data_IF_030682887707
#
_entry.id   IF_030682887707
#
_cell.length_a   1.000
_cell.length_b   1.000
_cell.length_c   1.000
_cell.angle_alpha   90.00
_cell.angle_beta   90.00
_cell.angle_gamma   90.00
#
_symmetry.space_group_name_H-M   'P 1'
#
loop_
_entity.id
_entity.type
_entity.pdbx_description
1 polymer ?
#
# COMPACT_ATOMS: atom_id res chain seq x y z
N UNK A 1 1.65 -4.01 -10.78
CA UNK A 1 0.75 -4.12 -9.21
C UNK A 1 -0.50 -3.88 -9.43
N UNK A 2 -1.72 -3.94 -8.01
CA UNK A 2 -2.67 -3.90 -8.51
C UNK A 2 -3.11 -2.66 -7.46
N UNK A 3 -4.33 -2.59 -7.66
CA UNK A 3 -4.99 -1.46 -6.91
C UNK A 3 -6.78 -2.07 -6.39
N UNK A 4 -6.74 -2.30 -4.98
CA UNK A 4 -8.23 -2.30 -4.64
C UNK A 4 -8.65 -1.02 -3.99
N UNK A 5 -10.01 -0.17 -4.69
CA UNK A 5 -10.65 0.35 -3.62
C UNK A 5 -11.76 -0.16 -3.31
N UNK A 6 -12.54 -0.33 -2.14
CA UNK A 6 -14.44 -0.57 -2.03
C UNK A 6 -14.46 -0.07 -3.12
N UNK A 7 -15.54 -0.99 -4.40
CA UNK A 7 -15.40 -1.70 -4.94
C UNK A 7 -14.86 -2.16 -5.88
N UNK A 8 -13.61 -1.56 -6.15
CA UNK A 8 -13.01 -1.98 -7.73
C UNK A 8 -11.75 -2.58 -7.79
N UNK A 9 -11.63 -3.20 -8.44
CA UNK A 9 -10.52 -4.39 -8.65
C UNK A 9 -9.58 -3.69 -9.57
N UNK A 10 -8.09 -3.57 -10.17
CA UNK A 10 -7.50 -3.00 -11.22
C UNK A 10 -6.17 -3.23 -11.42
N UNK A 11 -5.77 -3.66 -12.70
CA UNK A 11 -4.62 -3.62 -12.54
C UNK A 11 -3.33 -2.31 -12.90
N UNK A 12 -2.44 -2.32 -12.49
CA UNK A 12 -1.29 -1.10 -12.59
C UNK A 12 -0.34 -1.33 -13.11
N UNK A 13 0.13 -0.87 -14.21
CA UNK A 13 1.57 -0.85 -15.05
C UNK A 13 1.83 0.94 -15.62
N UNK A 14 3.26 1.33 -14.50
CA UNK A 14 3.69 2.29 -14.74
C UNK A 14 3.25 3.88 -14.26
N UNK A 15 2.41 3.73 -12.98
CA UNK A 15 0.80 4.36 -12.74
C UNK A 15 -0.47 4.90 -13.70
N UNK A 16 -0.54 3.89 -14.99
CA UNK A 16 -1.64 3.62 -15.48
C UNK A 16 -2.38 2.11 -14.47
N UNK A 17 -3.74 2.84 -14.05
CA UNK A 17 -4.54 2.15 -14.25
C UNK A 17 -5.43 1.11 -14.95
N UNK A 18 -5.90 0.01 -15.15
CA UNK A 18 -6.61 -0.84 -15.71
C UNK A 18 -7.31 -1.40 -15.17
N UNK A 19 -8.63 -0.76 -15.63
CA UNK A 19 -10.27 -1.42 -14.78
C UNK A 19 -11.06 -1.92 -15.77
N UNK A 20 -11.97 -3.16 -15.35
CA UNK A 20 -12.95 -3.54 -16.28
C UNK A 20 -14.40 -2.99 -15.53
N UNK A 21 -14.76 -1.83 -16.26
CA UNK A 21 -16.21 -1.60 -16.45
C UNK A 21 -17.02 -1.81 -17.12
N UNK A 22 -18.27 -1.75 -17.09
CA UNK A 22 -19.80 -1.56 -17.84
C UNK A 22 -19.56 -1.21 -19.29
N UNK A 23 -18.56 -0.15 -19.62
CA UNK A 23 -17.79 0.21 -20.72
C UNK A 23 -16.74 -0.29 -21.39
N UNK A 24 -16.00 -1.60 -21.10
CA UNK A 24 -14.87 -2.30 -21.22
C UNK A 24 -13.68 -1.95 -20.26
N UNK A 25 -12.73 -2.29 -20.77
CA UNK A 25 -11.46 -1.92 -19.86
C UNK A 25 -11.02 -0.44 -19.87
N UNK A 26 -10.74 0.18 -19.02
CA UNK A 26 -10.69 1.58 -19.17
C UNK A 26 -9.18 1.50 -18.31
N UNK A 27 -8.06 2.69 -19.03
CA UNK A 27 -7.18 2.99 -18.28
C UNK A 27 -7.29 4.11 -17.83
N UNK A 28 -6.99 4.33 -16.50
CA UNK A 28 -7.06 5.62 -15.79
C UNK A 28 -5.35 6.02 -14.99
N UNK A 29 -4.78 7.19 -14.88
CA UNK A 29 -3.68 8.25 -14.43
C UNK A 29 -3.85 8.24 -12.82
N UNK A 30 -5.31 8.61 -12.86
CA UNK A 30 -5.43 9.60 -11.35
C UNK A 30 -6.69 8.59 -11.07
N UNK A 31 -7.18 9.12 -9.69
CA UNK A 31 -8.27 8.89 -8.64
C UNK A 31 -8.14 7.01 -8.09
N UNK A 32 -6.97 6.63 -7.85
CA UNK A 32 -6.90 5.58 -7.80
C UNK A 32 -5.51 5.63 -6.33
N UNK A 33 -5.30 7.28 -5.65
CA UNK A 33 -4.40 6.80 -5.17
C UNK A 33 -5.30 6.24 -3.48
N UNK A 34 -6.37 6.43 -3.03
CA UNK A 34 -6.84 6.02 -2.16
C UNK A 34 -6.76 4.51 -2.12
N UNK A 35 -6.47 3.70 -3.40
CA UNK A 35 -6.67 2.54 -3.11
C UNK A 35 -5.12 1.59 -2.70
N UNK A 36 -5.37 0.67 -2.13
CA UNK A 36 -4.71 -0.24 -1.19
C UNK A 36 -4.00 -1.11 -2.93
N UNK A 37 -2.40 -0.79 -2.56
CA UNK A 37 -1.66 -1.86 -3.46
C UNK A 37 -1.56 -3.24 -3.48
N UNK A 38 -1.50 -4.47 -4.07
CA UNK A 38 -1.61 -5.84 -3.84
C UNK A 38 -0.28 -5.91 -4.59
N UNK A 39 0.64 -6.34 -4.39
CA UNK A 39 2.04 -6.73 -5.19
C UNK A 39 1.65 -8.62 -5.34
N UNK A 40 1.55 -9.19 -6.12
CA UNK A 40 1.55 -10.69 -6.55
C UNK A 40 3.35 -11.23 -6.56
N UNK A 41 3.81 -10.40 -7.21
CA UNK A 41 5.55 -10.60 -7.50
C UNK A 41 6.28 -10.58 -6.45
N UNK A 42 7.15 -11.55 -5.85
CA UNK A 42 8.05 -11.33 -5.21
C UNK A 42 8.86 -10.00 -6.23
N UNK A 43 10.06 -9.66 -5.21
CA UNK A 43 10.86 -8.68 -5.56
C UNK A 43 11.85 -9.10 -6.45
N UNK A 44 12.09 -10.51 -6.99
CA UNK A 44 13.79 -10.19 -7.34
C UNK A 44 13.48 -10.94 -8.65
N UNK A 45 12.03 -10.88 -9.32
CA UNK A 45 11.78 -10.95 -10.75
C UNK A 45 11.55 -9.86 -11.38
N UNK A 46 12.56 -9.21 -11.62
CA UNK A 46 12.67 -7.75 -12.62
C UNK A 46 12.47 -7.83 -14.27
N UNK A 47 12.98 -8.78 -14.68
CA UNK A 47 12.97 -9.20 -15.97
C UNK A 47 11.51 -9.31 -15.96
N UNK A 48 10.72 -9.56 -15.56
CA UNK A 48 9.28 -10.09 -15.59
C UNK A 48 8.36 -8.78 -15.44
N UNK A 49 8.75 -8.01 -14.95
CA UNK A 49 8.22 -6.93 -14.32
C UNK A 49 7.91 -5.87 -15.79
N UNK A 50 8.86 -5.64 -16.81
CA UNK A 50 8.30 -5.45 -18.04
C UNK A 50 7.73 -6.06 -19.06
N UNK A 51 7.13 -7.15 -18.77
CA UNK A 51 6.93 -7.74 -19.45
C UNK A 51 5.44 -8.06 -18.93
N UNK A 52 5.38 -8.03 -17.86
CA UNK A 52 3.78 -7.58 -17.39
C UNK A 52 2.87 -6.55 -18.07
N UNK A 53 3.66 -5.31 -18.50
CA UNK A 53 2.86 -4.19 -19.01
C UNK A 53 2.47 -4.84 -20.30
N UNK A 54 3.27 -5.54 -21.26
CA UNK A 54 3.15 -6.04 -22.38
C UNK A 54 2.14 -7.19 -22.66
N UNK A 55 2.05 -8.27 -21.20
CA UNK A 55 0.83 -8.72 -21.19
C UNK A 55 -0.35 -8.38 -20.56
N UNK A 56 -0.57 -7.49 -19.96
CA UNK A 56 -1.66 -6.29 -19.14
C UNK A 56 -2.01 -5.36 -21.03
N UNK A 57 -1.17 -5.11 -21.52
CA UNK A 57 -2.43 -4.66 -22.64
C UNK A 57 -2.63 -5.28 -23.80
N UNK A 58 -1.75 -6.79 -23.80
CA UNK A 58 -2.52 -7.58 -24.95
C UNK A 58 -3.53 -8.60 -24.22
N UNK A 59 -3.91 -8.46 -23.01
CA UNK A 59 -4.54 -8.99 -21.94
C UNK A 59 -5.94 -8.32 -22.30
N UNK A 60 -5.89 -6.72 -22.29
CA UNK A 60 -7.10 -6.08 -21.86
C UNK A 60 -7.49 -5.97 -23.18
N UNK A 61 -6.86 -6.28 -24.61
CA UNK A 61 -7.48 -6.15 -25.66
C UNK A 61 -8.14 -7.07 -26.21
N UNK A 62 -7.97 -8.08 -25.74
CA UNK A 62 -8.97 -9.23 -25.79
C UNK A 62 -10.17 -9.35 -26.15
N UNK A 63 -11.12 -10.03 -27.50
CA UNK A 63 -12.19 -10.04 -27.48
C UNK A 63 -13.04 -10.41 -26.42
N UNK A 64 -12.53 -11.18 -25.12
CA UNK A 64 -13.10 -11.81 -23.43
C UNK A 64 -13.59 -10.06 -22.71
N UNK A 65 -13.08 -9.09 -23.29
CA UNK A 65 -12.84 -7.69 -22.23
C UNK A 65 -13.59 -6.85 -23.75
N UNK A 66 -13.48 -7.28 -24.60
CA UNK A 66 -14.51 -6.21 -25.39
C UNK A 66 -16.13 -6.31 -24.71
N UNK A 67 -16.62 -5.06 -25.23
CA UNK A 67 -17.99 -4.82 -24.63
C UNK A 67 -18.82 -5.19 -25.46
N UNK A 68 -18.05 -5.10 -27.01
CA UNK A 68 -19.43 -5.73 -27.73
C UNK A 68 -19.26 -7.63 -28.12
N UNK A 69 -18.42 -8.20 -27.16
CA UNK A 69 -18.68 -9.81 -27.41
C UNK A 69 -19.14 -9.64 -26.06
N UNK A 70 -18.59 -9.38 -24.84
CA UNK A 70 -18.87 -9.88 -23.60
C UNK A 70 -19.18 -8.42 -22.40
N UNK A 71 -20.24 -8.96 -22.05
CA UNK A 71 -20.85 -7.78 -21.24
C UNK A 71 -20.63 -7.71 -19.70
N UNK A 72 -19.94 -6.46 -19.13
CA UNK A 72 -20.15 -6.83 -17.33
C UNK A 72 -21.29 -7.33 -17.26
N UNK A 73 -21.02 -8.23 -15.96
CA UNK A 73 -21.37 -8.90 -15.49
C UNK A 73 -21.15 -9.09 -13.80
N UNK A 74 -21.89 -8.64 -12.65
CA UNK A 74 -21.58 -8.03 -11.38
C UNK A 74 -21.05 -9.09 -10.76
N UNK A 75 -21.28 -10.32 -10.96
CA UNK A 75 -21.53 -11.80 -10.84
C UNK A 75 -19.88 -12.28 -11.04
N UNK A 76 -20.18 -12.42 -12.51
CA UNK A 76 -19.31 -13.24 -12.85
C UNK A 76 -18.37 -12.96 -14.38
N UNK A 77 -18.67 -11.38 -14.49
CA UNK A 77 -17.82 -11.16 -15.75
C UNK A 77 -17.27 -9.17 -15.10
N UNK A 78 -16.70 -9.25 -14.23
CA UNK A 78 -16.28 -8.21 -13.44
C UNK A 78 -14.94 -7.37 -13.28
N UNK A 79 -14.33 -6.41 -12.70
CA UNK A 79 -13.40 -6.47 -12.32
C UNK A 79 -12.22 -7.31 -11.57
N UNK A 80 -13.01 -7.95 -10.73
CA UNK A 80 -12.64 -9.45 -10.03
C UNK A 80 -12.16 -10.24 -11.02
N UNK A 81 -12.81 -10.84 -11.55
CA UNK A 81 -13.00 -12.13 -12.40
C UNK A 81 -11.07 -11.68 -13.63
N UNK A 82 -12.01 -10.26 -14.43
CA UNK A 82 -10.80 -9.49 -14.81
C UNK A 82 -9.22 -9.85 -14.38
N UNK A 83 -9.16 -8.70 -13.17
CA UNK A 83 -8.19 -9.32 -12.23
C UNK A 83 -7.30 -10.66 -12.01
N UNK A 84 -8.27 -11.38 -11.32
CA UNK A 84 -7.67 -12.74 -11.20
C UNK A 84 -7.58 -13.41 -13.09
N UNK A 85 -8.16 -13.02 -13.38
CA UNK A 85 -8.00 -13.99 -14.83
C UNK A 85 -6.71 -13.46 -15.50
N UNK A 86 -6.24 -12.56 -15.65
CA UNK A 86 -5.06 -11.76 -15.84
C UNK A 86 -3.67 -12.45 -14.79
N UNK A 87 -4.01 -12.32 -13.86
CA UNK A 87 -3.15 -12.81 -12.92
C UNK A 87 -2.75 -14.83 -13.29
N UNK A 88 -3.75 -15.63 -13.43
CA UNK A 88 -3.95 -17.16 -13.75
C UNK A 88 -2.99 -16.51 -15.22
N UNK A 89 -3.22 -15.75 -15.51
CA UNK A 89 -2.41 -16.21 -16.82
C UNK A 89 -1.46 -15.57 -17.29
N UNK A 90 -0.12 -15.08 -16.13
CA UNK A 90 0.72 -14.58 -15.68
C UNK A 90 1.19 -16.00 -15.08
N UNK A 91 0.84 -16.65 -13.75
CA UNK A 91 1.22 -18.00 -13.73
C UNK A 91 1.16 -18.79 -14.27
N UNK A 92 0.36 -19.06 -15.55
CA UNK A 92 0.53 -20.01 -16.42
C UNK A 92 1.74 -20.10 -16.94
N UNK A 93 2.24 -18.36 -17.66
CA UNK A 93 3.41 -18.53 -18.50
C UNK A 93 4.39 -18.66 -17.52
N UNK A 94 4.06 -18.36 -15.80
CA UNK A 94 5.55 -19.02 -14.83
C UNK A 94 5.68 -20.67 -14.83
N UNK A 95 5.00 -20.99 -15.12
CA UNK A 95 4.56 -22.79 -15.20
C UNK A 95 4.07 -23.10 -13.85
N UNK A 96 3.11 -22.33 -13.23
CA UNK A 96 2.64 -22.35 -11.84
C UNK A 96 1.09 -22.52 -12.13
N UNK A 97 0.41 -23.37 -11.18
CA UNK A 97 -1.00 -23.34 -11.81
C UNK A 97 -2.24 -22.26 -11.17
N UNK A 98 -2.83 -22.28 -11.99
CA UNK A 98 -4.01 -20.81 -11.67
C UNK A 98 -4.54 -20.86 -10.00
N UNK A 99 -5.18 -19.43 -9.77
CA UNK A 99 -5.84 -19.59 -8.49
C UNK A 99 -6.86 -19.42 -8.26
N UNK A 100 -7.63 -20.44 -7.80
CA UNK A 100 -9.22 -19.53 -7.52
C UNK A 100 -9.61 -18.49 -7.10
N UNK A 101 -10.76 -18.41 -7.07
CA UNK A 101 -11.61 -17.24 -6.84
C UNK A 101 -11.20 -16.88 -4.95
N UNK A 102 -11.29 -18.31 -4.40
CA UNK A 102 -11.19 -18.46 -2.54
C UNK A 102 -9.38 -18.09 -2.25
N UNK A 103 -8.64 -19.10 -2.83
CA UNK A 103 -7.09 -18.72 -2.90
C UNK A 103 -6.75 -17.40 -3.48
N UNK A 104 -7.03 -16.76 -4.39
CA UNK A 104 -6.81 -15.19 -4.63
C UNK A 104 -7.25 -14.25 -3.80
N UNK A 105 -8.19 -14.69 -2.97
CA UNK A 105 -9.06 -14.11 -1.49
C UNK A 105 -8.39 -13.89 -0.82
N UNK A 106 -7.98 -15.19 -0.51
CA UNK A 106 -7.26 -15.43 1.15
C UNK A 106 -5.94 -14.62 1.19
N UNK A 107 -4.94 -15.15 -0.22
CA UNK A 107 -3.76 -14.59 -0.27
C UNK A 107 -3.18 -13.90 -0.43
N UNK A 108 -4.19 -12.80 -0.90
CA UNK A 108 -3.82 -11.40 -2.01
C UNK A 108 -4.96 -10.76 -1.02
N UNK A 109 -5.89 -10.33 -1.45
CA UNK A 109 -7.37 -9.28 -0.72
C UNK A 109 -7.10 -9.33 0.56
N UNK A 110 -7.77 -10.20 1.19
CA UNK A 110 -8.11 -10.21 2.81
C UNK A 110 -7.13 -9.47 3.77
N UNK A 111 -5.31 -10.05 3.75
CA UNK A 111 -4.54 -9.49 4.07
C UNK A 111 -4.59 -8.00 4.33
N UNK A 112 -4.25 -7.49 3.32
CA UNK A 112 -4.38 -6.16 2.55
C UNK A 112 -5.56 -5.16 2.98
N UNK A 113 -6.95 -5.65 2.54
CA UNK A 113 -8.37 -5.02 3.02
C UNK A 113 -8.39 -5.24 4.49
N UNK A 114 -7.72 -6.48 5.57
CA UNK A 114 -7.92 -5.91 6.75
C UNK A 114 -6.77 -5.09 7.28
N UNK A 115 -5.83 -5.16 6.74
CA UNK A 115 -4.37 -4.17 7.30
C UNK A 115 -5.60 -2.22 7.21
N UNK A 116 -5.98 -2.28 5.93
CA UNK A 116 -6.55 -0.95 5.69
C UNK A 116 -7.60 -0.61 6.36
N UNK A 117 -8.70 -1.63 6.75
CA UNK A 117 -9.88 -1.84 7.68
C UNK A 117 -9.11 -1.50 8.88
N UNK A 118 -8.03 -2.32 10.10
CA UNK A 118 -8.01 -1.62 11.30
C UNK A 118 -7.38 -0.49 11.20
N UNK A 119 -6.31 -0.04 10.19
CA UNK A 119 -5.79 1.15 9.92
C UNK A 119 -6.96 2.45 9.91
N UNK A 120 -7.87 2.43 9.06
CA UNK A 120 -9.26 2.72 9.29
C UNK A 120 -9.80 3.25 10.27
N UNK A 121 -10.42 2.14 10.95
CA UNK A 121 -10.50 2.46 12.12
C UNK A 121 -10.21 3.22 13.24
N UNK A 122 -8.69 2.43 13.03
CA UNK A 122 -7.67 3.32 14.12
C UNK A 122 -7.78 4.96 13.93
N UNK A 123 -7.18 5.32 12.74
CA UNK A 123 -7.72 7.06 12.25
C UNK A 123 -9.09 7.54 12.63
N UNK A 124 -10.21 6.75 12.60
CA UNK A 124 -11.31 7.29 12.96
C UNK A 124 -11.33 7.33 14.55
N UNK A 125 -10.77 6.34 15.56
CA UNK A 125 -10.70 6.94 16.99
C UNK A 125 -9.96 8.09 17.06
N UNK A 126 -8.53 8.07 16.43
CA UNK A 126 -7.83 9.19 16.67
C UNK A 126 -8.06 10.81 16.27
N UNK A 127 -9.29 10.70 15.56
CA UNK A 127 -9.46 11.89 15.06
C UNK A 127 -10.94 12.38 15.96
N UNK A 128 -11.56 11.27 16.78
CA UNK A 128 -12.65 11.70 17.82
C UNK A 128 -11.84 12.00 19.20
N UNK A 129 -10.65 11.37 19.69
CA UNK A 129 -10.32 12.29 20.73
C UNK A 129 -9.08 12.97 20.68
N UNK A 130 -9.12 14.24 21.41
CA UNK A 130 -8.43 14.92 21.84
C UNK A 130 -6.86 14.12 21.95
N UNK A 131 -5.86 13.99 21.77
CA UNK A 131 -4.65 13.56 21.94
C UNK A 131 -3.82 14.33 22.15
N UNK A 132 -3.46 14.66 23.36
CA UNK A 132 -2.19 15.46 24.09
C UNK A 132 -0.70 14.67 23.05
N UNK A 133 -0.69 15.20 22.54
CA UNK A 133 1.06 14.79 22.15
C UNK A 133 1.68 15.32 23.07
N UNK A 134 2.00 14.11 23.56
CA UNK A 134 3.14 14.06 24.83
C UNK A 134 4.59 13.74 24.37
N UNK A 135 5.02 14.96 24.28
CA UNK A 135 6.29 15.74 23.27
C UNK A 135 7.43 14.57 24.43
N UNK A 136 8.22 13.88 24.06
CA UNK A 136 9.27 12.69 25.03
C UNK A 136 10.18 14.05 25.25
N UNK A 137 10.41 14.28 26.14
CA UNK A 137 11.11 15.15 26.64
C UNK A 137 13.02 14.31 26.69
N UNK A 138 13.72 14.28 25.50
CA UNK A 138 14.96 14.51 25.80
C UNK A 138 15.68 14.45 26.72
N UNK A 139 15.53 14.35 28.07
CA UNK A 139 16.40 14.62 29.34
C UNK A 139 17.51 15.49 28.78
N UNK A 140 17.48 16.65 28.81
CA UNK A 140 18.66 17.58 29.27
C UNK A 140 19.28 17.04 30.82
N UNK A 141 19.71 16.29 31.10
CA UNK A 141 20.48 16.04 32.14
C UNK A 141 21.72 17.18 32.16
N UNK A 142 21.24 18.69 32.97
CA UNK A 142 22.32 19.39 33.81
C UNK A 142 22.29 19.27 35.44
N UNK A 143 23.23 18.13 35.02
CA UNK A 143 23.73 17.55 36.45
C UNK A 143 24.43 19.13 37.83
N UNK A 144 23.38 19.54 38.12
CA UNK A 144 24.18 20.56 39.25
C UNK A 144 24.78 19.37 40.04
N UNK A 145 26.36 18.99 40.58
CA UNK A 145 26.96 18.58 41.97
C UNK A 145 27.52 19.49 42.47
N UNK A 146 26.90 19.74 44.42
CA UNK A 146 27.62 20.82 44.34
C UNK A 146 29.05 20.06 45.21
N UNK A 147 29.90 21.13 45.14
CA UNK A 147 31.32 20.61 45.25
C UNK A 147 31.21 22.02 46.54
N UNK A 148 31.21 21.14 48.03
CA UNK A 148 31.71 21.41 49.27
C UNK A 148 33.35 21.94 49.04
N UNK A 149 33.77 22.62 49.70
CA UNK A 149 35.34 23.16 49.86
C UNK A 149 35.28 24.04 51.42
N UNK A 150 36.10 23.53 52.17
CA UNK A 150 35.76 24.38 53.41
C UNK A 150 37.45 24.98 53.41
N UNK A 151 38.17 25.98 54.16
CA UNK A 151 39.02 26.71 55.07
C UNK A 151 39.94 27.10 53.89
N UNK A 152 40.13 28.62 54.47
CA UNK A 152 41.59 29.07 55.24
C UNK A 152 40.71 30.95 55.19
N UNK A 153 41.41 31.58 56.29
CA UNK A 153 41.84 32.81 56.06
C UNK A 153 43.04 32.93 55.95
N UNK A 154 43.66 33.77 55.53
CA UNK A 154 45.02 34.44 55.92
C UNK A 154 45.16 36.15 55.28
N UNK A 155 45.29 37.20 56.04
CA UNK A 155 46.01 38.42 55.65
C UNK A 155 45.84 39.16 54.75
N UNK A 156 45.06 40.36 54.78
CA UNK A 156 45.96 42.34 54.48
C UNK A 156 47.41 42.34 53.65
N UNK A 157 46.58 42.48 52.88
CA UNK A 157 47.79 44.68 53.08
C UNK A 157 47.28 45.43 52.18
N UNK A 158 47.60 46.83 53.35
CA UNK A 158 47.46 48.24 52.80
C UNK A 158 48.04 48.81 51.37
N UNK A 159 47.59 50.12 50.73
CA UNK A 159 48.34 50.38 49.81
C UNK A 159 48.04 51.08 48.51
N UNK A 160 47.48 52.51 49.34
CA UNK A 160 47.72 53.62 48.04
C UNK A 160 47.13 53.66 46.33
#
# INVERSE_FOLDING_TARGET
>A
GWCITTPTWACVNVGVVYNYTHLGVVKDETGWETCIRVVLVQHDSYSLRDQWDKYLESYSGGALWDTNWTRFDAVTHNCYTYCLGFINRVLEVEGRGPLTPEQFTERYVLPRTTRAHRFNGLLQVLKKKPYHLLERQTGSERGSLAGSDTGSQVKRETGK
#
